data_IF_243388481541
#
_entry.id   IF_243388481541
#
_cell.length_a   1.000
_cell.length_b   1.000
_cell.length_c   1.000
_cell.angle_alpha   90.00
_cell.angle_beta   90.00
_cell.angle_gamma   90.00
#
_symmetry.space_group_name_H-M   'P 1'
#
loop_
_entity.id
_entity.type
_entity.pdbx_description
1 polymer ?
#
# COMPACT_ATOMS: atom_id res chain seq x y z
N UNK A 1 46.59 -20.17 -27.60
CA UNK A 1 46.16 -19.54 -26.88
C UNK A 1 46.08 -20.79 -25.72
N UNK A 2 46.52 -21.08 -24.49
CA UNK A 2 46.53 -21.96 -23.75
C UNK A 2 45.22 -22.09 -23.17
N UNK A 3 44.99 -23.57 -22.81
CA UNK A 3 43.58 -23.97 -22.32
C UNK A 3 43.02 -23.38 -21.17
N UNK A 4 44.28 -22.99 -19.99
CA UNK A 4 43.82 -22.08 -18.85
C UNK A 4 43.57 -20.54 -18.88
N UNK A 5 43.94 -20.00 -19.94
CA UNK A 5 43.57 -18.50 -20.82
C UNK A 5 42.00 -18.31 -21.27
N UNK A 6 41.72 -19.05 -21.52
CA UNK A 6 40.08 -19.82 -21.83
C UNK A 6 38.99 -19.67 -20.61
N UNK A 7 39.85 -20.48 -20.02
CA UNK A 7 38.88 -20.76 -18.79
C UNK A 7 38.53 -19.31 -17.64
N UNK A 8 40.36 -18.61 -17.77
CA UNK A 8 39.83 -17.32 -17.28
C UNK A 8 38.78 -16.08 -17.61
N UNK A 9 38.97 -16.12 -18.71
CA UNK A 9 38.73 -15.76 -19.66
C UNK A 9 36.72 -15.66 -19.12
N UNK A 10 36.69 -17.17 -19.41
CA UNK A 10 35.34 -17.19 -19.23
C UNK A 10 34.41 -16.69 -17.79
N UNK A 11 35.67 -17.27 -16.83
CA UNK A 11 35.40 -16.42 -15.56
C UNK A 11 34.86 -15.50 -14.99
N UNK A 12 35.99 -14.49 -16.08
CA UNK A 12 35.92 -13.30 -16.09
C UNK A 12 34.69 -12.40 -16.49
N UNK A 13 34.07 -13.13 -17.68
CA UNK A 13 33.06 -12.82 -18.44
C UNK A 13 32.06 -13.14 -17.69
N UNK A 14 31.79 -14.12 -16.77
CA UNK A 14 30.25 -14.39 -15.84
C UNK A 14 30.61 -13.59 -14.77
N UNK A 15 31.66 -13.02 -14.27
CA UNK A 15 31.86 -12.04 -13.20
C UNK A 15 31.18 -10.46 -13.31
N UNK A 16 31.48 -10.44 -14.65
CA UNK A 16 30.99 -8.70 -15.06
C UNK A 16 29.74 -8.95 -15.69
N UNK A 17 28.66 -10.18 -15.85
CA UNK A 17 27.69 -10.30 -16.68
C UNK A 17 27.24 -10.28 -14.87
N UNK A 18 27.46 -10.77 -13.59
CA UNK A 18 26.73 -10.87 -12.66
C UNK A 18 26.90 -9.41 -11.73
N UNK A 19 28.29 -9.12 -12.15
CA UNK A 19 27.76 -7.45 -11.91
C UNK A 19 27.03 -6.34 -12.52
N UNK A 20 27.07 -6.23 -13.64
CA UNK A 20 26.23 -5.63 -14.47
C UNK A 20 24.44 -6.16 -14.07
N UNK A 21 24.04 -7.59 -14.03
CA UNK A 21 22.81 -7.88 -13.56
C UNK A 21 22.45 -7.42 -12.12
N UNK A 22 23.33 -7.66 -10.77
CA UNK A 22 23.39 -6.80 -9.81
C UNK A 22 23.07 -5.45 -10.17
N UNK A 23 24.30 -4.38 -10.66
CA UNK A 23 24.27 -2.91 -10.69
C UNK A 23 22.68 -2.75 -11.26
N UNK A 24 22.37 -3.31 -12.29
CA UNK A 24 21.32 -3.46 -12.69
C UNK A 24 19.76 -3.10 -11.91
N UNK A 25 19.98 -4.45 -11.23
CA UNK A 25 19.33 -4.72 -10.40
C UNK A 25 18.76 -3.56 -9.44
N UNK A 26 20.09 -2.96 -8.94
CA UNK A 26 19.82 -2.18 -7.65
C UNK A 26 19.54 -0.83 -8.22
N UNK A 27 19.39 -0.56 -9.45
CA UNK A 27 19.23 0.62 -10.02
C UNK A 27 17.64 0.95 -10.50
N UNK A 28 17.19 -0.24 -10.98
CA UNK A 28 15.81 -0.53 -11.75
C UNK A 28 14.77 -0.70 -10.30
N UNK A 29 15.22 -0.86 -9.30
CA UNK A 29 14.61 -1.55 -7.86
C UNK A 29 15.02 -0.63 -6.59
N UNK A 30 15.32 0.56 -7.10
CA UNK A 30 15.37 1.93 -5.50
C UNK A 30 14.19 2.28 -5.29
N UNK A 31 13.63 1.31 -4.69
CA UNK A 31 12.29 1.58 -3.82
C UNK A 31 11.67 3.07 -3.59
N UNK A 32 12.93 4.08 -3.65
CA UNK A 32 12.86 5.27 -3.49
C UNK A 32 12.68 5.96 -4.44
N UNK A 33 12.84 5.29 -5.50
CA UNK A 33 12.14 6.28 -6.88
C UNK A 33 11.42 6.24 -7.58
N UNK A 34 11.22 7.74 -8.09
CA UNK A 34 10.07 8.78 -8.02
C UNK A 34 8.57 7.55 -8.75
N UNK A 35 8.98 6.64 -9.49
CA UNK A 35 8.70 5.65 -10.42
C UNK A 35 7.88 4.65 -9.60
N UNK A 36 8.46 4.19 -8.45
CA UNK A 36 7.84 3.71 -7.27
C UNK A 36 6.94 4.23 -6.51
N UNK A 37 7.39 5.71 -5.86
CA UNK A 37 6.70 6.14 -4.99
C UNK A 37 5.37 6.44 -5.84
N UNK A 38 5.30 6.59 -7.07
CA UNK A 38 4.38 7.27 -8.08
C UNK A 38 3.10 6.13 -8.15
N UNK A 39 3.26 4.40 -8.52
CA UNK A 39 3.34 3.52 -8.81
C UNK A 39 2.12 3.29 -7.06
N UNK A 40 3.06 3.47 -5.68
CA UNK A 40 3.21 3.02 -4.43
C UNK A 40 1.80 3.87 -4.12
N UNK A 41 1.81 5.32 -4.53
CA UNK A 41 0.86 6.16 -4.15
C UNK A 41 -0.89 5.79 -4.93
N UNK A 42 -0.40 5.22 -6.03
CA UNK A 42 -1.81 5.10 -6.73
C UNK A 42 -2.25 4.02 -6.27
N UNK A 43 -1.66 3.23 -6.02
CA UNK A 43 -2.70 1.34 -5.75
C UNK A 43 -2.65 2.19 -4.23
N UNK A 44 -2.23 2.80 -3.68
CA UNK A 44 -2.77 2.99 -2.00
C UNK A 44 -3.97 4.16 -2.12
N UNK A 45 -3.50 5.20 -2.98
CA UNK A 45 -5.21 5.82 -3.23
C UNK A 45 -6.55 4.88 -3.60
N UNK A 46 -5.93 4.48 -4.40
CA UNK A 46 -7.53 3.24 -4.71
C UNK A 46 -7.81 2.64 -3.69
N UNK A 47 -6.92 1.88 -3.16
CA UNK A 47 -7.20 1.05 -1.81
C UNK A 47 -8.15 2.16 -1.15
N UNK A 48 -7.52 3.00 -0.53
CA UNK A 48 -8.28 4.23 0.27
C UNK A 48 -9.31 4.39 -0.21
N UNK A 49 -9.93 4.97 -1.25
CA UNK A 49 -11.12 5.39 -1.91
C UNK A 49 -12.24 4.16 -1.94
N UNK A 50 -11.62 3.10 -2.32
CA UNK A 50 -12.20 1.66 -2.37
C UNK A 50 -12.65 1.90 -0.69
N UNK A 51 -12.26 1.55 0.31
CA UNK A 51 -12.73 1.14 1.90
C UNK A 51 -13.77 2.62 2.20
N UNK A 52 -13.21 3.59 2.05
CA UNK A 52 -13.89 4.73 2.12
C UNK A 52 -15.32 4.49 1.84
N UNK A 53 -15.53 4.34 0.48
CA UNK A 53 -17.01 3.77 -0.36
C UNK A 53 -17.29 2.60 0.02
N UNK A 54 -16.49 2.05 0.49
CA UNK A 54 -17.39 0.55 1.39
C UNK A 54 -18.10 0.71 2.16
N UNK A 55 -17.16 1.46 3.08
CA UNK A 55 -17.81 2.11 4.76
C UNK A 55 -18.88 3.58 4.35
N UNK A 56 -19.27 4.25 3.60
CA UNK A 56 -20.26 4.92 3.36
C UNK A 56 -21.05 4.25 3.34
N UNK A 57 -21.20 3.74 2.42
CA UNK A 57 -22.63 2.53 1.22
C UNK A 57 -22.59 1.05 2.37
N UNK A 58 -21.93 0.92 3.34
CA UNK A 58 -21.82 -0.07 4.40
C UNK A 58 -23.21 0.94 5.45
N UNK A 59 -22.94 1.63 5.75
CA UNK A 59 -23.36 2.82 6.92
C UNK A 59 -24.87 3.00 5.93
N UNK A 60 -25.03 3.31 5.07
CA UNK A 60 -26.18 3.73 4.37
C UNK A 60 -26.74 2.54 4.33
N UNK A 61 -27.07 1.24 4.33
CA UNK A 61 -27.77 -0.37 4.42
C UNK A 61 -27.74 -0.37 5.49
N UNK A 62 -27.22 -0.37 6.54
CA UNK A 62 -26.96 -0.97 7.72
C UNK A 62 -27.11 0.50 8.96
N UNK A 63 -27.11 1.38 9.16
CA UNK A 63 -27.12 3.03 9.83
C UNK A 63 -26.28 2.99 10.34
N UNK A 64 -24.91 2.36 10.53
CA UNK A 64 -23.94 2.34 11.22
C UNK A 64 -22.89 2.01 10.62
N UNK A 65 -21.24 2.47 11.15
CA UNK A 65 -20.45 1.44 10.59
C UNK A 65 -20.06 0.08 10.93
N UNK A 66 -19.41 -0.34 10.22
CA UNK A 66 -19.11 -2.16 10.42
C UNK A 66 -18.13 -2.11 11.66
N UNK A 67 -17.97 -3.17 12.42
CA UNK A 67 -17.07 -3.22 13.91
C UNK A 67 -15.90 -3.48 13.18
N UNK A 68 -15.45 -4.16 11.71
CA UNK A 68 -14.28 -4.36 10.92
C UNK A 68 -14.20 -4.49 9.83
N UNK A 69 -13.40 -3.84 9.30
CA UNK A 69 -13.55 -4.40 7.23
C UNK A 69 -13.47 -5.45 6.90
N UNK A 70 -13.99 -6.66 7.79
CA UNK A 70 -13.96 -7.78 7.02
C UNK A 70 -15.64 -8.27 7.11
N UNK A 71 -16.45 -7.31 8.00
CA UNK A 71 -17.97 -6.98 7.91
C UNK A 71 -18.59 -6.47 6.78
N UNK A 72 -17.13 -6.34 6.05
CA UNK A 72 -17.74 -5.35 4.72
C UNK A 72 -18.47 -6.90 3.65
N UNK A 73 -19.55 -6.13 2.62
CA UNK A 73 -20.02 -6.38 1.52
C UNK A 73 -18.85 -7.01 0.35
N UNK A 74 -17.95 -7.90 0.38
CA UNK A 74 -17.00 -7.70 -0.86
C UNK A 74 -18.04 -8.79 -2.01
N UNK A 75 -17.94 -7.53 -3.44
CA UNK A 75 -18.43 -8.37 -4.62
C UNK A 75 -17.15 -9.08 -5.20
N UNK A 76 -16.27 -8.95 -4.93
CA UNK A 76 -15.28 -9.75 -5.76
C UNK A 76 -13.32 -9.82 -5.11
N UNK A 77 -12.84 -10.60 -5.35
CA UNK A 77 -11.59 -10.82 -4.69
C UNK A 77 -10.79 -9.52 -4.75
N UNK A 78 -10.66 -8.54 -5.82
CA UNK A 78 -10.53 -7.35 -5.61
C UNK A 78 -10.59 -6.62 -5.01
N UNK A 79 -11.82 -6.58 -4.01
CA UNK A 79 -12.02 -5.60 -2.60
C UNK A 79 -11.56 -5.97 -2.03
N UNK A 80 -11.47 -7.06 -1.41
CA UNK A 80 -10.61 -7.83 -0.14
C UNK A 80 -9.12 -7.34 0.08
N UNK A 81 -8.79 -6.46 -1.00
CA UNK A 81 -7.34 -5.72 -1.25
C UNK A 81 -6.92 -4.84 -0.38
N UNK A 82 -8.33 -4.35 -0.07
CA UNK A 82 -8.25 -3.24 1.18
C UNK A 82 -8.12 -4.02 2.88
N UNK A 83 -8.31 -5.35 3.31
CA UNK A 83 -8.05 -5.92 4.07
C UNK A 83 -6.93 -6.19 4.67
N UNK A 84 -5.39 -6.61 3.92
CA UNK A 84 -4.12 -6.37 4.43
C UNK A 84 -3.47 -4.95 3.99
N UNK A 85 -3.97 -3.89 3.48
CA UNK A 85 -4.02 -2.71 3.23
C UNK A 85 -4.44 -1.22 3.61
N UNK A 86 -5.63 -1.14 4.27
CA UNK A 86 -5.82 -0.37 5.12
C UNK A 86 -5.85 -0.48 6.70
N UNK A 87 -5.66 0.15 7.16
CA UNK A 87 -6.18 0.01 8.82
C UNK A 87 -7.51 0.73 9.18
N UNK A 88 -8.29 0.32 9.75
CA UNK A 88 -9.86 1.26 10.17
C UNK A 88 -10.06 1.00 12.12
N UNK A 89 -10.21 1.82 12.48
CA UNK A 89 -10.68 2.28 13.33
C UNK A 89 -12.20 3.00 13.78
N UNK A 90 -12.75 2.45 13.92
CA UNK A 90 -14.42 2.38 14.27
C UNK A 90 -14.53 3.19 15.71
N UNK A 91 -15.13 4.42 16.00
CA UNK A 91 -15.52 4.53 17.42
C UNK A 91 -16.71 3.88 18.40
N UNK A 92 -16.51 3.91 19.19
CA UNK A 92 -17.54 2.65 20.25
C UNK A 92 -19.19 2.59 19.57
N UNK A 93 -19.41 3.07 19.62
CA UNK A 93 -20.54 3.35 18.92
C UNK A 93 -20.54 3.68 17.35
N UNK A 94 -19.81 3.37 16.48
CA UNK A 94 -19.99 2.98 15.08
C UNK A 94 -20.30 3.89 14.35
N UNK A 95 -20.59 5.32 15.35
CA UNK A 95 -21.00 6.35 14.31
C UNK A 95 -19.59 7.40 13.63
N UNK A 96 -18.63 7.02 13.48
CA UNK A 96 -17.31 7.43 12.91
C UNK A 96 -16.43 6.54 13.17
N UNK A 97 -15.22 6.96 12.20
CA UNK A 97 -14.18 6.24 12.28
C UNK A 97 -13.23 6.77 11.34
N UNK A 98 -11.92 6.54 11.83
CA UNK A 98 -10.54 6.71 11.41
C UNK A 98 -10.08 5.67 10.29
N UNK A 99 -9.61 6.07 9.33
CA UNK A 99 -8.86 5.21 8.38
C UNK A 99 -7.50 5.64 7.37
N UNK A 100 -6.40 4.50 7.22
CA UNK A 100 -5.22 5.21 7.03
C UNK A 100 -4.98 3.68 6.32
N UNK A 101 -4.09 4.07 5.10
CA UNK A 101 -3.15 3.13 4.56
C UNK A 101 -2.18 2.81 4.86
N UNK A 102 -1.80 1.58 5.04
CA UNK A 102 -1.10 1.01 5.82
C UNK A 102 0.19 0.55 5.20
N UNK A 103 -0.30 -0.03 3.79
CA UNK A 103 0.70 -0.53 3.12
C UNK A 103 0.22 -0.14 1.28
N UNK A 104 1.03 0.61 0.43
CA UNK A 104 0.80 0.47 -1.23
C UNK A 104 1.37 -1.31 -2.14
N UNK A 105 1.89 -0.96 -3.10
CA UNK A 105 2.43 -1.62 -3.74
C UNK A 105 3.51 -2.52 -3.49
N UNK A 106 4.97 -1.36 -3.26
CA UNK A 106 5.77 -2.23 -2.45
C UNK A 106 6.11 -1.59 -1.29
N UNK A 107 5.73 -0.53 -0.84
CA UNK A 107 5.73 -0.22 0.56
C UNK A 107 4.70 0.79 0.94
N UNK A 108 4.84 1.85 1.84
CA UNK A 108 3.94 2.58 2.31
C UNK A 108 4.01 3.74 1.56
N UNK A 109 2.49 4.11 1.04
CA UNK A 109 2.05 5.32 0.26
C UNK A 109 2.17 6.55 0.80
N UNK A 110 3.01 7.79 -0.04
CA UNK A 110 2.85 9.10 0.46
C UNK A 110 1.90 9.88 0.23
N UNK A 111 0.66 9.41 0.92
CA UNK A 111 -0.90 10.12 0.89
C UNK A 111 -1.29 11.41 1.85
N UNK A 112 -1.27 12.19 1.08
CA UNK A 112 -2.33 13.23 1.93
C UNK A 112 -3.66 13.33 0.81
N UNK A 113 -4.76 13.67 1.62
CA UNK A 113 -5.94 14.18 1.20
C UNK A 113 -6.80 15.47 1.67
N UNK A 114 -7.10 16.63 1.14
CA UNK A 114 -7.31 18.16 1.34
C UNK A 114 -9.14 17.31 2.03
N UNK A 115 -9.20 18.61 3.19
CA UNK A 115 -9.97 18.67 3.97
C UNK A 115 -11.61 17.82 2.54
N UNK A 116 -11.47 18.91 1.87
CA UNK A 116 -12.87 18.36 0.71
C UNK A 116 -12.91 17.09 0.60
N UNK A 117 -12.05 16.16 0.49
CA UNK A 117 -12.21 14.64 0.05
C UNK A 117 -13.10 14.43 1.30
N UNK A 118 -12.76 14.25 2.22
CA UNK A 118 -13.56 13.90 3.71
C UNK A 118 -15.38 14.33 4.02
N UNK A 119 -15.07 15.30 3.23
CA UNK A 119 -16.58 16.05 3.52
C UNK A 119 -17.59 15.00 3.00
N UNK A 120 -18.58 15.02 4.02
CA UNK A 120 -20.21 14.23 4.03
C UNK A 120 -19.78 12.60 4.52
N UNK A 121 -18.39 12.05 4.88
CA UNK A 121 -17.85 10.93 5.63
C UNK A 121 -18.08 10.93 7.32
N UNK A 122 -17.61 9.82 7.47
CA UNK A 122 -17.98 9.64 8.94
C UNK A 122 -15.90 9.50 9.34
N UNK A 123 -15.33 9.69 8.89
CA UNK A 123 -14.14 10.08 8.88
C UNK A 123 -13.72 11.06 9.97
N UNK A 124 -13.05 10.67 11.07
CA UNK A 124 -12.48 11.38 11.99
C UNK A 124 -10.86 11.47 12.68
N UNK A 125 -10.33 12.42 12.44
CA UNK A 125 -8.85 12.27 12.65
C UNK A 125 -8.67 12.36 13.80
N UNK A 126 -9.67 13.05 14.97
CA UNK A 126 -9.14 12.67 16.82
C UNK A 126 -8.95 10.68 16.90
N UNK A 127 -9.80 10.37 16.25
CA UNK A 127 -9.94 8.59 16.03
C UNK A 127 -8.51 8.05 15.70
N UNK A 128 -7.58 8.55 15.55
CA UNK A 128 -6.22 7.74 14.79
C UNK A 128 -5.36 7.54 16.51
N UNK A 129 -5.09 6.28 16.48
CA UNK A 129 -4.58 5.34 17.25
C UNK A 129 -3.22 6.19 17.61
N UNK A 130 -3.39 6.95 19.11
CA UNK A 130 -1.79 7.00 18.75
C UNK A 130 -0.72 6.18 19.39
N UNK A 131 0.34 6.23 18.23
CA UNK A 131 1.34 5.31 18.58
C UNK A 131 2.29 5.46 19.62
N UNK A 132 1.77 4.39 20.06
CA UNK A 132 3.07 4.16 21.51
C UNK A 132 4.56 4.20 20.68
N UNK A 133 4.79 5.41 21.15
CA UNK A 133 6.38 5.20 20.59
C UNK A 133 7.18 3.50 21.11
N UNK A 134 7.67 3.01 20.32
CA UNK A 134 8.48 1.98 20.36
C UNK A 134 9.76 2.56 21.13
#
# INVERSE_FOLDING_TARGET
>A
MTRRRKWVLGIVMVLVFVGIALGSYFLFFDINSPGVRQSDNMFGDQHLKTAVASLELYKLRHGSYPASLADLDFMGEWDRIILPTVAYYPNADRSAYFVEVTRGWIGQPHLSYPPEFWRGTGFREELRPRQSKQ
#
